data_IF_522287042860
#
_entry.id   IF_522287042860
#
_cell.length_a   1.000
_cell.length_b   1.000
_cell.length_c   1.000
_cell.angle_alpha   90.00
_cell.angle_beta   90.00
_cell.angle_gamma   90.00
#
_symmetry.space_group_name_H-M   'P 1'
#
loop_
_entity.id
_entity.type
_entity.pdbx_description
1 polymer ?
#
# COMPACT_ATOMS: atom_id res chain seq x y z
N UNK A 1 30.80 9.09 -34.23
CA UNK A 1 31.51 8.22 -33.09
C UNK A 1 31.23 9.11 -31.88
N UNK A 2 30.37 8.63 -30.61
CA UNK A 2 30.09 8.92 -30.09
C UNK A 2 31.10 8.87 -29.11
N UNK A 3 31.76 9.81 -28.64
CA UNK A 3 33.40 10.26 -27.91
C UNK A 3 33.29 10.05 -26.37
N UNK A 4 32.59 9.48 -25.70
CA UNK A 4 32.18 9.41 -24.36
C UNK A 4 32.11 7.33 -23.61
N UNK A 5 33.31 6.62 -23.97
CA UNK A 5 32.82 5.53 -23.59
C UNK A 5 32.73 5.57 -22.37
N UNK A 6 33.33 6.17 -21.37
CA UNK A 6 33.57 5.44 -20.05
C UNK A 6 32.48 6.52 -18.95
N UNK A 7 31.87 6.03 -17.87
CA UNK A 7 31.04 6.30 -16.58
C UNK A 7 31.35 7.96 -16.52
N UNK A 8 30.63 9.09 -16.61
CA UNK A 8 30.83 10.41 -16.06
C UNK A 8 30.62 10.29 -14.39
N UNK A 9 31.44 10.39 -13.63
CA UNK A 9 31.02 10.15 -12.37
C UNK A 9 30.81 11.33 -11.60
N UNK A 10 30.63 12.54 -12.85
CA UNK A 10 30.36 13.92 -12.01
C UNK A 10 28.79 13.36 -11.37
N UNK A 11 28.05 12.47 -11.96
CA UNK A 11 26.67 12.09 -11.73
C UNK A 11 26.27 11.51 -10.80
N UNK A 12 27.70 10.84 -10.28
CA UNK A 12 27.27 9.70 -9.20
C UNK A 12 26.27 10.47 -7.77
N UNK A 13 26.57 11.97 -7.78
CA UNK A 13 26.12 12.49 -6.47
C UNK A 13 24.04 12.58 -6.61
N UNK A 14 24.00 12.11 -8.02
CA UNK A 14 22.49 12.23 -8.26
C UNK A 14 22.35 10.88 -8.04
N UNK A 15 22.54 9.89 -7.10
CA UNK A 15 22.05 8.48 -7.06
C UNK A 15 21.15 8.65 -5.91
N UNK A 16 20.29 8.58 -5.78
CA UNK A 16 19.40 8.52 -4.54
C UNK A 16 19.42 9.48 -3.87
N UNK A 17 19.53 11.17 -4.31
CA UNK A 17 19.74 12.00 -4.11
C UNK A 17 18.12 12.94 -3.60
N UNK A 18 17.64 13.74 -2.69
CA UNK A 18 16.77 14.23 -2.11
C UNK A 18 15.66 14.85 -3.64
N UNK A 19 15.99 15.50 -4.34
CA UNK A 19 15.19 15.87 -5.31
C UNK A 19 14.65 14.27 -6.14
N UNK A 20 15.51 13.33 -6.54
CA UNK A 20 14.83 11.93 -6.55
C UNK A 20 13.45 11.38 -5.74
N UNK A 21 14.02 11.53 -4.77
CA UNK A 21 13.19 10.56 -3.75
C UNK A 21 12.28 11.78 -3.48
N UNK A 22 11.82 13.02 -3.63
CA UNK A 22 10.74 13.94 -3.71
C UNK A 22 9.98 13.97 -4.61
N UNK A 23 10.65 13.68 -5.80
CA UNK A 23 10.18 13.06 -6.89
C UNK A 23 9.55 11.93 -6.86
N UNK A 24 9.37 10.66 -5.98
CA UNK A 24 9.29 9.22 -6.03
C UNK A 24 7.84 9.38 -4.79
N UNK A 25 8.29 9.93 -3.83
CA UNK A 25 7.07 10.54 -3.04
C UNK A 25 6.06 11.10 -3.56
N UNK A 26 6.07 12.26 -4.82
CA UNK A 26 5.28 12.31 -5.25
C UNK A 26 4.31 11.25 -6.05
N UNK A 27 5.62 10.98 -6.93
CA UNK A 27 4.62 9.53 -8.12
C UNK A 27 4.15 8.73 -6.76
N UNK A 28 4.65 8.26 -5.53
CA UNK A 28 4.00 7.43 -4.42
C UNK A 28 2.48 7.75 -4.54
N UNK A 29 2.04 9.14 -3.62
CA UNK A 29 0.86 9.71 -3.98
C UNK A 29 -0.13 9.99 -4.63
N UNK A 30 0.18 10.12 -6.06
CA UNK A 30 -0.46 10.28 -7.18
C UNK A 30 -1.05 8.52 -7.24
N UNK A 31 -0.11 7.67 -7.08
CA UNK A 31 -0.36 6.52 -7.64
C UNK A 31 -1.63 5.59 -6.51
N UNK A 32 -1.28 6.29 -5.56
CA UNK A 32 -2.72 6.02 -4.60
C UNK A 32 -3.67 6.00 -4.83
N UNK A 33 -4.58 4.88 -5.52
CA UNK A 33 -6.00 5.14 -5.00
C UNK A 33 -6.92 4.24 -4.26
N UNK A 34 -7.87 5.24 -3.32
CA UNK A 34 -9.30 5.31 -2.66
C UNK A 34 -9.67 4.14 -2.72
N UNK A 35 -9.97 2.96 -2.86
CA UNK A 35 -11.43 1.94 -3.42
C UNK A 35 -12.40 2.36 -2.71
N UNK A 36 -12.30 2.71 -0.86
CA UNK A 36 -13.73 2.63 -0.45
C UNK A 36 -13.36 3.38 0.96
N UNK A 37 -13.95 4.08 1.20
CA UNK A 37 -14.01 4.92 2.88
C UNK A 37 -15.24 5.30 3.11
N UNK A 38 -15.66 4.07 3.65
CA UNK A 38 -17.52 4.69 4.85
C UNK A 38 -16.51 5.11 5.84
N UNK A 39 -18.14 5.33 6.09
CA UNK A 39 -18.29 6.38 7.55
C UNK A 39 -16.94 7.53 7.59
N UNK A 40 -16.42 8.43 6.42
CA UNK A 40 -15.16 9.08 7.06
C UNK A 40 -14.22 8.50 7.93
N UNK A 41 -14.06 7.54 7.48
CA UNK A 41 -12.70 6.21 8.48
C UNK A 41 -11.53 7.52 7.96
N UNK A 42 -11.37 7.81 6.54
CA UNK A 42 -10.15 8.50 6.01
C UNK A 42 -10.61 10.03 6.19
N UNK A 43 -9.91 11.08 6.62
CA UNK A 43 -8.50 10.90 7.42
C UNK A 43 -8.88 10.56 8.54
N UNK A 44 -8.38 9.80 9.81
CA UNK A 44 -8.11 10.00 10.63
C UNK A 44 -7.38 11.29 11.20
N UNK A 45 -8.04 11.43 12.37
CA UNK A 45 -7.38 12.80 13.17
C UNK A 45 -5.71 12.55 13.29
N UNK A 46 -5.09 14.00 13.09
CA UNK A 46 -3.65 13.24 13.12
C UNK A 46 -3.14 13.69 15.00
N UNK A 47 -4.01 14.40 15.83
CA UNK A 47 -3.29 14.59 16.78
C UNK A 47 -4.38 13.95 18.38
N UNK A 48 -3.96 13.99 19.02
CA UNK A 48 -4.31 13.39 20.42
C UNK A 48 -5.26 12.43 20.26
N UNK A 49 -4.50 11.32 19.52
CA UNK A 49 -5.29 9.93 19.18
C UNK A 49 -4.26 8.94 19.34
N UNK A 50 -4.89 6.99 19.49
CA UNK A 50 -4.20 5.91 19.62
C UNK A 50 -4.21 5.48 18.18
N UNK A 51 -2.89 4.90 17.32
CA UNK A 51 -3.11 4.33 15.59
C UNK A 51 -2.92 3.09 15.80
N UNK A 52 -3.16 2.28 16.00
CA UNK A 52 -2.72 0.75 15.39
C UNK A 52 -2.48 -0.03 14.10
N UNK A 53 -0.71 -0.24 13.67
CA UNK A 53 -0.43 -0.69 12.88
C UNK A 53 -0.35 -2.59 12.66
N UNK A 54 -0.63 -2.97 11.82
CA UNK A 54 -0.03 -4.40 11.42
C UNK A 54 -0.37 -5.22 9.73
N UNK A 55 0.00 -5.57 9.69
CA UNK A 55 0.52 -6.21 8.57
C UNK A 55 1.71 -6.30 7.90
N UNK A 56 1.58 -7.51 7.15
CA UNK A 56 3.60 -7.92 6.59
C UNK A 56 4.34 -6.94 6.04
N UNK A 57 3.55 -5.92 5.59
CA UNK A 57 4.58 -4.67 4.76
C UNK A 57 3.99 -3.06 5.10
N UNK A 58 4.09 -3.97 6.60
CA UNK A 58 3.99 -1.96 7.26
C UNK A 58 5.46 -1.37 7.37
N UNK A 59 6.07 -2.68 7.68
CA UNK A 59 7.71 -1.79 7.98
C UNK A 59 8.44 -2.93 7.38
N UNK A 60 8.27 -2.81 5.95
CA UNK A 60 9.15 -3.56 4.80
C UNK A 60 9.17 -3.09 3.52
N UNK A 61 10.35 -2.86 3.34
CA UNK A 61 11.00 -1.80 2.14
C UNK A 61 10.46 -2.89 0.60
N UNK A 62 11.49 -3.96 1.53
CA UNK A 62 11.13 -4.91 0.34
C UNK A 62 9.90 -5.08 -0.21
N UNK A 63 9.06 -5.47 0.62
CA UNK A 63 7.55 -5.57 0.09
C UNK A 63 7.02 -4.58 -0.49
N UNK A 64 7.41 -3.21 -0.17
CA UNK A 64 6.63 -2.00 -0.87
C UNK A 64 7.02 -2.05 -1.76
N UNK A 65 8.03 -2.70 -2.56
CA UNK A 65 9.21 -2.04 -3.66
C UNK A 65 8.84 -3.53 -4.94
N UNK A 66 8.35 -4.64 -4.11
CA UNK A 66 8.35 -5.58 -4.86
C UNK A 66 9.73 -6.25 -5.50
N UNK A 67 9.30 -6.65 -7.15
CA UNK A 67 10.03 -7.21 -7.49
C UNK A 67 11.45 -6.38 -8.30
N UNK A 68 12.39 -6.87 -8.57
CA UNK A 68 13.45 -5.86 -10.00
C UNK A 68 13.88 -4.60 -8.37
N UNK A 69 13.48 -4.87 -7.46
CA UNK A 69 14.68 -4.32 -6.45
C UNK A 69 15.78 -4.73 -5.81
N UNK A 70 16.61 -4.52 -5.88
CA UNK A 70 18.06 -4.73 -5.49
C UNK A 70 18.46 -6.00 -6.56
N UNK A 71 17.79 -7.42 -5.91
CA UNK A 71 17.86 -9.07 -6.68
C UNK A 71 16.45 -8.76 -7.70
N UNK A 72 16.26 -9.89 -8.68
CA UNK A 72 15.71 -10.49 -9.53
C UNK A 72 13.97 -10.69 -9.04
N UNK A 73 13.72 -11.53 -8.09
CA UNK A 73 12.14 -11.51 -7.74
C UNK A 73 11.78 -10.41 -6.30
N UNK A 74 12.75 -9.53 -6.16
CA UNK A 74 12.99 -8.48 -4.66
C UNK A 74 13.11 -9.80 -3.88
N UNK A 75 13.41 -9.18 -2.54
CA UNK A 75 12.88 -9.77 -1.04
C UNK A 75 12.42 -8.88 -0.12
N UNK A 76 12.36 -9.48 1.14
CA UNK A 76 11.51 -8.95 2.03
C UNK A 76 12.73 -8.27 2.94
N UNK A 77 12.61 -6.93 4.09
CA UNK A 77 13.43 -6.54 4.65
C UNK A 77 13.59 -5.23 4.11
N UNK A 78 14.67 -4.82 5.11
CA UNK A 78 15.24 -3.39 4.53
C UNK A 78 16.28 -3.56 3.34
N UNK A 79 15.73 -3.77 2.48
CA UNK A 79 16.98 -4.61 1.17
C UNK A 79 17.60 -2.95 0.50
N UNK A 80 17.43 -1.61 1.03
CA UNK A 80 17.99 -0.61 0.67
C UNK A 80 17.27 0.81 1.01
N UNK A 81 17.67 1.72 0.98
CA UNK A 81 17.54 3.12 2.29
C UNK A 81 16.30 3.21 1.30
N UNK A 82 15.30 3.93 2.40
CA UNK A 82 13.99 4.08 2.23
C UNK A 82 13.44 4.42 3.24
N UNK A 83 11.89 4.33 3.71
CA UNK A 83 11.17 5.34 4.74
C UNK A 83 10.02 4.07 4.10
N UNK A 84 9.63 2.98 5.37
CA UNK A 84 8.82 2.31 5.37
C UNK A 84 7.25 3.15 5.41
N UNK A 85 6.32 2.39 5.63
CA UNK A 85 5.05 3.17 5.43
C UNK A 85 4.80 3.28 6.91
N UNK A 86 5.29 2.05 7.80
CA UNK A 86 5.35 2.81 9.27
C UNK A 86 6.16 4.23 9.45
N UNK A 87 6.98 4.22 9.21
CA UNK A 87 8.09 5.23 9.34
C UNK A 87 7.17 6.70 8.48
N UNK A 88 6.65 6.23 7.59
CA UNK A 88 6.12 7.20 7.16
C UNK A 88 4.69 7.85 7.59
N UNK A 89 3.81 7.01 8.47
CA UNK A 89 2.96 7.69 9.40
C UNK A 89 3.27 8.02 10.52
N UNK A 90 4.35 7.09 11.23
CA UNK A 90 5.09 7.62 12.35
C UNK A 90 5.54 9.27 12.50
N UNK A 91 6.06 9.80 10.71
CA UNK A 91 6.50 11.16 10.40
C UNK A 91 5.26 12.39 10.33
N UNK A 92 4.21 11.49 9.80
CA UNK A 92 2.80 12.18 8.99
C UNK A 92 1.85 12.63 10.54
N UNK A 93 1.87 11.94 11.70
CA UNK A 93 0.81 12.08 12.65
C UNK A 93 1.45 13.10 13.70
N UNK A 94 1.08 14.13 14.26
CA UNK A 94 1.40 14.79 15.22
C UNK A 94 1.82 14.25 16.59
N UNK A 95 2.91 15.12 16.95
CA UNK A 95 3.33 14.71 18.79
C UNK A 95 2.57 13.51 19.48
N UNK A 96 1.64 14.04 19.87
CA UNK A 96 0.65 13.78 20.90
C UNK A 96 -0.11 12.34 20.69
N UNK A 97 0.64 11.62 19.41
CA UNK A 97 -0.41 10.48 18.57
C UNK A 97 0.25 9.37 18.73
N UNK A 98 0.22 8.78 19.39
CA UNK A 98 1.02 7.29 19.80
C UNK A 98 0.83 6.16 18.14
N UNK A 99 1.25 5.57 17.84
CA UNK A 99 1.69 4.83 16.67
C UNK A 99 2.03 3.48 17.52
N UNK A 100 1.02 2.53 17.62
CA UNK A 100 1.49 1.03 18.08
C UNK A 100 1.82 0.35 16.45
N UNK A 101 2.77 -0.79 16.95
CA UNK A 101 3.08 -1.78 16.14
C UNK A 101 2.85 -2.94 16.45
N UNK A 102 2.53 -3.91 15.80
CA UNK A 102 2.48 -5.48 15.56
C UNK A 102 2.31 -6.41 14.67
N UNK A 103 2.42 -7.24 13.74
CA UNK A 103 2.65 -7.44 12.44
C UNK A 103 1.39 -8.37 12.51
N UNK A 104 1.16 -9.01 13.62
CA UNK A 104 -0.33 -10.04 13.70
C UNK A 104 -1.51 -9.33 14.59
N UNK A 105 -1.15 -7.99 14.40
CA UNK A 105 -2.48 -6.93 15.44
C UNK A 105 -2.67 -7.03 16.76
N UNK A 106 -1.74 -8.35 17.11
CA UNK A 106 -1.84 -8.48 18.70
C UNK A 106 -1.66 -7.03 19.64
N UNK A 107 -2.29 -7.00 20.47
CA UNK A 107 -2.24 -5.95 21.26
C UNK A 107 -3.16 -4.48 20.66
N UNK A 108 -4.23 -4.56 19.67
CA UNK A 108 -5.33 -3.82 19.39
C UNK A 108 -6.49 -4.17 20.88
N UNK A 109 -6.57 -3.36 20.67
CA UNK A 109 -7.87 -2.81 21.63
C UNK A 109 -8.79 -1.16 21.19
N UNK A 110 -10.24 -1.79 22.12
CA UNK A 110 -11.33 -0.18 21.39
C UNK A 110 -10.47 1.08 21.65
N UNK A 111 -9.79 1.50 22.62
CA UNK A 111 -8.97 2.82 22.98
C UNK A 111 -8.46 3.06 22.05
N UNK A 112 -8.34 2.77 20.32
CA UNK A 112 -7.57 2.68 19.48
C UNK A 112 -8.28 3.71 18.21
N UNK A 113 -8.12 4.72 18.18
CA UNK A 113 -8.82 5.78 16.97
C UNK A 113 -9.16 4.84 16.06
N UNK A 114 -8.34 4.72 15.26
CA UNK A 114 -8.31 3.66 14.05
C UNK A 114 -7.40 2.35 13.77
N UNK A 115 -7.11 1.62 13.19
CA UNK A 115 -6.06 0.38 12.96
C UNK A 115 -6.03 0.59 11.07
N UNK A 116 -4.33 0.05 10.91
CA UNK A 116 -4.12 0.33 9.36
C UNK A 116 -3.62 -1.03 9.51
N UNK A 117 -3.97 -1.64 8.57
CA UNK A 117 -3.68 -3.66 7.89
C UNK A 117 -3.02 -3.02 6.73
N UNK A 118 -1.80 -2.71 6.45
CA UNK A 118 -0.51 -2.92 5.77
C UNK A 118 -0.66 -3.97 4.86
N UNK A 119 -0.82 -4.71 4.26
CA UNK A 119 -1.21 -6.32 3.40
C UNK A 119 -0.91 -6.11 2.42
N UNK A 120 -1.14 -7.75 1.49
CA UNK A 120 -0.85 -7.81 0.32
C UNK A 120 0.23 -8.73 -0.17
N UNK A 121 0.93 -8.69 -1.55
CA UNK A 121 1.42 -9.34 -1.65
C UNK A 121 3.52 -9.54 -1.49
N UNK A 122 3.96 -10.26 -1.63
CA UNK A 122 5.68 -10.15 -1.14
C UNK A 122 6.11 -9.90 -2.81
N UNK A 123 7.26 -9.78 -3.30
CA UNK A 123 7.97 -9.58 -3.96
C UNK A 123 8.40 -10.89 -4.92
N UNK A 124 7.61 -10.73 -6.20
CA UNK A 124 8.06 -11.75 -7.51
C UNK A 124 8.31 -10.75 -8.41
N UNK A 125 9.15 -11.73 -9.40
CA UNK A 125 9.29 -11.42 -10.90
C UNK A 125 9.04 -12.01 -11.56
N UNK A 126 8.38 -11.95 -13.06
CA UNK A 126 8.40 -12.32 -14.62
C UNK A 126 7.10 -13.60 -13.87
N UNK A 127 7.17 -15.28 -14.25
CA UNK A 127 6.98 -16.41 -13.97
C UNK A 127 6.28 -16.76 -12.71
N UNK A 128 7.23 -16.24 -11.48
CA UNK A 128 7.44 -16.61 -10.35
C UNK A 128 6.07 -15.45 -9.71
N UNK A 129 5.74 -14.67 -10.46
CA UNK A 129 4.66 -13.64 -9.93
C UNK A 129 2.98 -15.13 -11.19
N UNK A 130 2.85 -15.56 -11.53
CA UNK A 130 2.42 -16.56 -12.03
C UNK A 130 1.11 -17.20 -10.85
N UNK A 131 -0.33 -16.48 -11.30
CA UNK A 131 -1.26 -17.47 -10.18
C UNK A 131 -2.19 -17.79 -10.72
N UNK A 132 -2.34 -18.83 -11.07
CA UNK A 132 -3.17 -19.96 -11.68
C UNK A 132 -4.24 -20.57 -10.49
N UNK A 133 -3.42 -20.48 -9.33
CA UNK A 133 -5.09 -21.22 -8.49
C UNK A 133 -5.51 -19.66 -7.61
N UNK A 134 -5.31 -18.48 -6.74
CA UNK A 134 -5.87 -18.03 -6.27
C UNK A 134 -5.25 -16.42 -6.20
N UNK A 135 -5.71 -15.82 -6.12
CA UNK A 135 -5.91 -14.11 -5.88
C UNK A 135 -5.58 -13.41 -4.82
N UNK A 136 -6.59 -14.06 -4.08
CA UNK A 136 -7.10 -13.45 -2.31
C UNK A 136 -5.56 -13.23 -1.49
N UNK A 137 -6.21 -12.23 -0.36
CA UNK A 137 -4.64 -12.53 0.45
C UNK A 137 -4.50 -14.16 1.26
N UNK A 138 -3.71 -13.74 1.83
CA UNK A 138 -2.90 -14.91 2.30
C UNK A 138 -3.64 -14.89 3.70
N UNK A 139 -3.14 -16.07 4.37
CA UNK A 139 -4.47 -16.40 5.79
C UNK A 139 -3.75 -15.33 6.84
N UNK A 140 -2.32 -14.86 6.65
CA UNK A 140 -1.92 -14.20 7.46
C UNK A 140 -2.53 -12.86 7.87
N UNK A 141 -2.37 -12.26 6.24
CA UNK A 141 -2.87 -10.80 6.37
C UNK A 141 -4.37 -11.14 6.94
N UNK A 142 -5.43 -12.24 6.17
CA UNK A 142 -6.67 -12.41 6.77
C UNK A 142 -6.61 -12.23 8.13
N UNK A 143 -5.80 -13.03 8.99
CA UNK A 143 -5.56 -13.04 10.35
C UNK A 143 -5.59 -11.25 10.65
N UNK A 144 -4.79 -10.99 10.25
CA UNK A 144 -4.55 -9.39 10.59
C UNK A 144 -5.65 -8.62 11.21
N UNK A 145 -6.24 -8.63 9.08
CA UNK A 145 -7.24 -8.05 9.08
C UNK A 145 -8.64 -7.95 10.20
N UNK A 146 -8.60 -9.48 10.72
CA UNK A 146 -10.03 -10.11 11.44
C UNK A 146 -9.60 -9.46 12.46
N UNK A 147 -8.38 -9.71 13.04
CA UNK A 147 -7.87 -9.11 14.60
C UNK A 147 -8.31 -7.66 14.81
N UNK A 148 -8.00 -7.02 13.79
CA UNK A 148 -7.99 -5.71 13.95
C UNK A 148 -9.26 -5.16 14.22
N UNK A 149 -10.64 -5.82 13.26
CA UNK A 149 -12.05 -5.73 13.13
C UNK A 149 -12.45 -6.53 14.33
N UNK A 150 -12.18 -7.62 15.23
CA UNK A 150 -12.73 -7.57 16.45
C UNK A 150 -12.39 -6.76 18.02
N UNK A 151 -11.61 -6.24 17.47
CA UNK A 151 -11.35 -4.78 18.86
C UNK A 151 -12.13 -3.74 18.35
N UNK A 152 -13.04 -3.63 17.18
CA UNK A 152 -14.13 -3.02 17.31
C UNK A 152 -13.67 -1.28 16.72
N UNK A 153 -12.41 -1.47 16.39
CA UNK A 153 -12.24 0.36 15.65
C UNK A 153 -12.32 -0.15 14.25
N UNK A 154 -12.74 1.38 14.11
CA UNK A 154 -12.22 1.58 12.21
C UNK A 154 -10.97 0.75 11.77
N UNK A 155 -11.11 0.06 10.86
CA UNK A 155 -9.99 -0.42 9.88
C UNK A 155 -10.02 0.11 8.92
N UNK A 156 -8.27 0.67 8.21
CA UNK A 156 -7.83 0.88 7.11
C UNK A 156 -7.26 0.00 6.33
N UNK A 157 -7.70 -0.70 5.51
CA UNK A 157 -6.36 -1.87 4.90
C UNK A 157 -5.99 -0.60 3.34
N UNK A 158 -4.36 -0.93 3.67
CA UNK A 158 -3.73 -0.47 2.82
C UNK A 158 -2.87 -2.17 1.96
N UNK A 159 -3.33 -1.94 0.74
CA UNK A 159 -2.68 -2.89 0.00
C UNK A 159 -2.02 -2.66 -1.24
N UNK A 160 -0.69 -3.64 -1.29
CA UNK A 160 0.79 -3.40 -1.51
C UNK A 160 0.10 -4.64 -2.60
N UNK A 161 0.00 -4.29 -3.06
CA UNK A 161 0.28 -5.75 -4.72
C UNK A 161 0.53 -5.05 -5.96
N UNK A 162 1.05 -6.21 -6.56
CA UNK A 162 1.40 -5.75 -8.28
C UNK A 162 0.28 -6.03 -9.01
N UNK A 163 -0.88 -6.14 -8.75
CA UNK A 163 -2.37 -6.40 -9.39
C UNK A 163 -3.57 -5.96 -8.37
N UNK A 164 -4.61 -6.16 -9.09
CA UNK A 164 -5.92 -6.12 -8.42
C UNK A 164 -5.73 -7.58 -7.67
N UNK A 165 -5.95 -7.58 -6.50
CA UNK A 165 -6.50 -8.92 -5.53
C UNK A 165 -7.75 -8.88 -5.75
N UNK A 166 -7.91 -10.28 -5.25
CA UNK A 166 -9.65 -10.76 -4.97
C UNK A 166 -9.83 -10.28 -3.32
N UNK A 167 -10.54 -9.62 -3.16
CA UNK A 167 -10.64 -8.59 -1.59
C UNK A 167 -12.31 -8.84 -1.63
N UNK A 168 -13.32 -8.99 -2.77
CA UNK A 168 -14.40 -8.70 -2.54
C UNK A 168 -14.98 -9.08 -1.20
N UNK A 169 -14.97 -10.57 -0.73
CA UNK A 169 -15.54 -10.61 0.82
C UNK A 169 -14.82 -10.17 2.07
N UNK A 170 -13.47 -8.89 1.74
CA UNK A 170 -13.34 -8.11 2.75
C UNK A 170 -14.33 -6.69 2.63
N UNK A 171 -14.60 -6.77 1.54
CA UNK A 171 -15.37 -4.98 1.17
C UNK A 171 -16.66 -4.66 2.23
N UNK A 172 -17.35 -6.07 2.69
CA UNK A 172 -18.63 -6.13 3.56
C UNK A 172 -17.78 -4.58 5.25
N UNK A 173 -18.79 -3.86 5.47
CA UNK A 173 -18.30 -3.27 7.03
C UNK A 173 -17.76 -1.96 7.17
N UNK A 174 -17.84 -1.34 7.75
CA UNK A 174 -17.00 -0.20 8.32
C UNK A 174 -15.68 0.01 7.90
N UNK A 175 -15.08 -0.04 6.67
CA UNK A 175 -13.57 0.45 6.93
C UNK A 175 -13.14 1.14 5.40
N UNK A 176 -12.14 1.62 5.11
CA UNK A 176 -11.21 2.18 4.50
C UNK A 176 -10.43 1.07 3.60
N UNK A 177 -10.18 1.28 2.22
CA UNK A 177 -9.35 0.33 1.61
C UNK A 177 -8.87 1.07 0.70
N UNK A 178 -7.18 1.00 0.24
CA UNK A 178 -6.29 1.83 -0.49
C UNK A 178 -5.21 0.90 -1.11
N UNK A 179 -5.98 0.96 -2.30
CA UNK A 179 -4.65 0.45 -3.00
C UNK A 179 -3.43 1.28 -3.40
N UNK A 180 -2.19 0.56 -2.66
CA UNK A 180 -0.93 1.09 -2.80
C UNK A 180 0.14 1.00 -3.68
N UNK A 181 -0.42 0.26 -4.78
CA UNK A 181 0.19 -0.76 -5.42
C UNK A 181 1.80 -1.29 -4.92
N UNK A 182 2.82 -1.23 -5.78
CA UNK A 182 4.62 -1.19 -4.96
C UNK A 182 4.78 0.14 -5.07
N UNK A 183 4.42 0.89 -4.09
CA UNK A 183 5.50 2.21 -3.84
C UNK A 183 6.64 2.34 -4.10
N UNK A 184 7.60 1.35 -3.59
CA UNK A 184 8.98 1.56 -3.88
C UNK A 184 9.46 2.50 -2.46
N UNK A 185 10.40 2.78 -2.45
CA UNK A 185 11.54 3.67 -0.91
C UNK A 185 10.65 4.84 -0.60
N UNK A 186 9.65 5.27 -1.26
CA UNK A 186 9.34 6.44 0.03
C UNK A 186 8.05 6.30 0.18
N UNK A 187 8.13 5.34 1.68
CA UNK A 187 6.31 4.98 1.73
C UNK A 187 5.62 6.07 2.67
N UNK A 188 6.50 7.55 2.68
CA UNK A 188 6.00 8.87 3.71
C UNK A 188 4.79 9.06 2.63
N UNK A 189 4.98 8.69 1.10
CA UNK A 189 3.54 9.28 0.15
C UNK A 189 2.40 8.73 0.31
N UNK A 190 2.88 7.33 1.13
CA UNK A 190 1.24 6.80 1.21
C UNK A 190 0.73 6.94 2.39
N UNK A 191 1.53 7.62 3.28
CA UNK A 191 0.65 8.58 4.76
C UNK A 191 0.65 10.17 4.25
N UNK A 192 0.83 10.62 3.56
CA UNK A 192 0.31 11.96 3.19
C UNK A 192 -1.07 11.23 2.38
N UNK A 193 -1.39 10.60 1.84
CA UNK A 193 -2.51 10.06 1.40
C UNK A 193 -3.64 9.72 2.31
N UNK A 194 -3.30 8.95 3.59
CA UNK A 194 -3.73 8.67 4.62
C UNK A 194 -4.54 9.93 5.47
N UNK A 195 -3.05 10.66 5.74
CA UNK A 195 -3.47 11.68 7.00
C UNK A 195 -3.89 12.66 6.18
N UNK A 196 -4.36 13.03 4.76
CA UNK A 196 -5.13 13.92 4.30
C UNK A 196 -3.83 15.42 4.38
N UNK A 197 -2.34 15.12 3.88
CA UNK A 197 -1.49 15.48 3.59
C UNK A 197 -1.42 16.02 1.97
N UNK A 198 -2.07 14.89 0.68
CA UNK A 198 -2.29 14.71 -0.56
C UNK A 198 -3.55 14.34 -0.26
N UNK A 199 -4.51 14.58 -1.36
CA UNK A 199 -5.35 14.05 -1.82
C UNK A 199 -5.69 13.18 -2.88
N UNK A 200 -6.73 11.93 -2.62
CA UNK A 200 -5.39 11.48 -3.32
C UNK A 200 -6.68 11.45 -4.79
N UNK A 201 -6.08 11.35 -5.88
CA UNK A 201 -5.79 11.47 -7.30
C UNK A 201 -6.53 10.44 -7.52
N UNK A 202 -5.36 9.24 -7.62
CA UNK A 202 -5.40 7.98 -8.50
C UNK A 202 -6.39 7.67 -9.07
N UNK A 203 -6.42 7.10 -10.19
CA UNK A 203 -7.40 5.75 -11.08
C UNK A 203 -7.12 4.64 -11.57
N UNK A 204 -8.23 3.64 -11.00
CA UNK A 204 -7.39 2.28 -11.50
C UNK A 204 -6.89 1.99 -12.58
N UNK A 205 -5.73 1.81 -13.07
CA UNK A 205 -5.23 1.56 -14.57
C UNK A 205 -5.64 0.24 -14.96
N UNK A 206 -6.65 -0.80 -14.08
CA UNK A 206 -6.90 -1.81 -14.48
C UNK A 206 -8.38 -2.66 -13.92
N UNK A 207 -8.95 -3.08 -14.50
CA UNK A 207 -10.70 -3.51 -13.78
C UNK A 207 -10.26 -4.37 -13.10
N UNK A 208 -10.97 -4.32 -11.62
CA UNK A 208 -11.28 -4.87 -10.76
C UNK A 208 -11.97 -6.10 -9.96
N UNK A 209 -11.90 -7.21 -10.56
CA UNK A 209 -12.83 -8.28 -10.17
C UNK A 209 -12.73 -8.85 -8.99
N UNK A 210 -14.60 -9.12 -8.90
CA UNK A 210 -15.31 -9.29 -8.24
C UNK A 210 -14.78 -10.99 -7.47
N UNK A 211 -14.11 -11.97 -8.48
CA UNK A 211 -13.68 -12.84 -8.30
C UNK A 211 -12.59 -13.28 -9.27
N UNK A 212 -11.68 -14.29 -8.88
CA UNK A 212 -10.46 -14.69 -9.57
C UNK A 212 -10.88 -15.23 -10.39
N UNK A 213 -12.38 -15.83 -10.47
CA UNK A 213 -12.78 -16.43 -11.64
C UNK A 213 -13.49 -15.86 -12.71
N UNK A 214 -13.33 -14.66 -12.98
CA UNK A 214 -13.45 -13.53 -13.95
C UNK A 214 -12.22 -13.44 -14.98
N UNK A 215 -11.21 -13.90 -14.55
CA UNK A 215 -9.42 -13.36 -15.23
C UNK A 215 -9.96 -14.64 -16.66
N UNK A 216 -10.00 -13.55 -17.77
CA UNK A 216 -9.30 -12.30 -17.72
C UNK A 216 -10.46 -11.68 -17.86
N UNK A 217 -10.21 -10.45 -17.03
CA UNK A 217 -11.23 -9.57 -17.08
C UNK A 217 -10.77 -8.18 -17.93
N UNK A 218 -11.32 -7.43 -18.03
CA UNK A 218 -11.30 -6.10 -19.28
C UNK A 218 -12.20 -4.66 -19.50
N UNK A 219 -11.98 -3.43 -19.38
CA UNK A 219 -13.45 -2.74 -19.91
C UNK A 219 -13.60 -3.30 -20.67
N UNK A 220 -14.73 -3.22 -21.13
CA UNK A 220 -15.18 -3.39 -22.12
C UNK A 220 -15.97 -4.75 -22.50
N UNK A 221 -15.27 -5.71 -21.89
CA UNK A 221 -15.68 -7.57 -22.55
C UNK A 221 -17.13 -8.01 -21.60
N UNK A 222 -17.69 -6.84 -21.14
CA UNK A 222 -19.30 -6.99 -20.87
C UNK A 222 -18.91 -8.29 -19.77
N UNK A 223 -17.89 -8.13 -18.82
CA UNK A 223 -17.67 -8.81 -17.39
C UNK A 223 -18.33 -7.46 -16.48
N UNK A 224 -19.40 -7.67 -15.60
CA UNK A 224 -19.16 -6.73 -14.08
C UNK A 224 -18.56 -7.08 -13.04
N UNK A 225 -17.48 -5.54 -12.91
CA UNK A 225 -16.68 -5.58 -11.89
C UNK A 225 -16.75 -5.19 -10.89
N UNK A 226 -15.80 -5.41 -10.17
CA UNK A 226 -15.91 -4.84 -8.36
C UNK A 226 -15.70 -3.49 -8.28
N UNK A 227 -14.63 -3.10 -9.32
CA UNK A 227 -14.22 -1.43 -9.72
C UNK A 227 -14.10 -1.46 -10.73
N UNK A 228 -14.65 -0.87 -11.48
CA UNK A 228 -14.51 -0.76 -12.93
C UNK A 228 -13.22 0.11 -13.08
N UNK A 229 -12.20 0.18 -14.37
CA UNK A 229 -10.92 0.71 -14.76
C UNK A 229 -11.81 2.21 -14.81
N UNK A 230 -10.42 3.09 -14.53
CA UNK A 230 -10.87 4.90 -13.79
C UNK A 230 -11.45 4.75 -12.97
N UNK A 231 -11.89 3.77 -12.04
CA UNK A 231 -12.58 4.15 -11.05
C UNK A 231 -11.44 4.69 -9.79
N UNK A 232 -11.90 5.65 -8.92
CA UNK A 232 -11.35 5.81 -7.69
C UNK A 232 -12.05 7.00 -7.18
N UNK A 233 -12.09 6.88 -5.33
CA UNK A 233 -12.44 8.45 -4.96
C UNK A 233 -11.83 9.29 -4.41
N UNK A 234 -11.86 10.19 -4.12
CA UNK A 234 -11.56 11.29 -3.53
C UNK A 234 -12.36 11.64 -2.26
N UNK A 235 -11.98 12.50 -1.67
CA UNK A 235 -12.14 13.51 0.00
C UNK A 235 -11.88 15.06 -0.29
#
# INVERSE_FOLDING_TARGET
MRERPCADRSWTPTVGNAAHRDLARQAVRQSQVLLKNDAGVLPPARDNNKIFMAGKSADNIGNSSGGWTISWPGSSGPITPGTTILQGIRAAVGPSTTVTYHQRGTGVDRTYRAAIAVVGETPYAEGQGDRTGSMSLDRDDLRAIATLRSAGVPVIVVLVSGRPMDVAAELPGRHALLASWLPGTEGGGVADVLFGGYAPTGKLPMTWMNSAGQQPINAGDGQVPLFPQGYGLTW
#
